data_IF_012008968294
#
_entry.id   IF_012008968294
#
_cell.length_a   1.000
_cell.length_b   1.000
_cell.length_c   1.000
_cell.angle_alpha   90.00
_cell.angle_beta   90.00
_cell.angle_gamma   90.00
#
_symmetry.space_group_name_H-M   'P 1'
#
loop_
_entity.id
_entity.type
_entity.pdbx_description
1 polymer ?
#
# COMPACT_ATOMS: atom_id res chain seq x y z
N UNK A 1 -51.34 26.88 -14.29
CA UNK A 1 -52.07 25.47 -13.22
C UNK A 1 -50.87 24.57 -13.18
N UNK A 2 -50.19 24.70 -11.83
CA UNK A 2 -50.09 23.90 -10.54
C UNK A 2 -50.33 22.19 -11.13
N UNK A 3 -49.08 21.57 -10.21
CA UNK A 3 -48.70 21.74 -9.19
C UNK A 3 -47.64 21.01 -9.69
N UNK A 4 -45.98 21.16 -8.69
CA UNK A 4 -46.08 21.60 -7.23
C UNK A 4 -45.33 19.94 -6.39
N UNK A 5 -43.98 19.90 -6.80
CA UNK A 5 -43.39 18.84 -5.91
C UNK A 5 -42.43 19.28 -5.88
N UNK A 6 -41.58 20.09 -4.67
CA UNK A 6 -40.44 20.35 -4.11
C UNK A 6 -39.93 19.31 -3.29
N UNK A 7 -39.19 18.75 -2.99
CA UNK A 7 -38.37 17.83 -2.46
C UNK A 7 -37.20 18.33 -1.83
N UNK A 8 -37.03 18.50 -0.48
CA UNK A 8 -36.21 19.57 0.03
C UNK A 8 -34.80 18.56 0.25
N UNK A 9 -34.21 19.18 -0.35
CA UNK A 9 -32.27 19.63 0.04
C UNK A 9 -31.96 19.54 1.25
N UNK A 10 -31.68 18.81 2.38
CA UNK A 10 -31.15 19.35 3.57
C UNK A 10 -30.47 17.74 4.42
N UNK A 11 -29.45 17.79 3.82
CA UNK A 11 -28.32 17.14 5.30
C UNK A 11 -26.88 16.81 4.59
N UNK A 12 -26.31 18.19 4.70
CA UNK A 12 -24.96 18.25 4.13
C UNK A 12 -24.53 19.69 5.02
N UNK A 13 -23.41 19.31 6.68
CA UNK A 13 -23.45 19.86 7.56
C UNK A 13 -22.85 18.95 8.52
N UNK A 14 -22.07 18.15 8.21
CA UNK A 14 -21.55 17.59 9.83
C UNK A 14 -20.59 16.06 9.51
N UNK A 15 -19.75 16.07 8.47
CA UNK A 15 -18.88 14.88 7.86
C UNK A 15 -17.54 15.16 7.75
N UNK A 16 -16.96 16.83 7.34
CA UNK A 16 -16.01 17.68 7.06
C UNK A 16 -14.87 17.65 8.19
N UNK A 17 -14.86 16.78 8.72
CA UNK A 17 -13.67 16.77 9.69
C UNK A 17 -13.52 15.45 10.00
N UNK A 18 -14.02 14.42 9.68
CA UNK A 18 -13.95 12.93 10.24
C UNK A 18 -13.52 11.93 8.68
N UNK A 19 -13.28 13.02 7.65
CA UNK A 19 -12.80 12.40 6.27
C UNK A 19 -11.16 11.69 5.92
N UNK A 20 -10.11 13.06 6.72
CA UNK A 20 -8.70 12.40 6.77
C UNK A 20 -8.54 11.51 7.21
N UNK A 21 -9.00 10.82 8.38
CA UNK A 21 -8.93 9.77 8.90
C UNK A 21 -8.87 8.39 8.37
N UNK A 22 -9.63 8.35 7.37
CA UNK A 22 -9.88 7.67 5.98
C UNK A 22 -9.20 6.62 5.61
N UNK A 23 -8.02 7.51 4.87
CA UNK A 23 -6.60 6.98 4.66
C UNK A 23 -5.78 5.81 5.45
N UNK A 24 -6.19 5.78 6.67
CA UNK A 24 -5.78 4.76 7.39
C UNK A 24 -6.91 3.96 8.50
N UNK A 25 -7.76 3.94 8.23
CA UNK A 25 -8.56 3.27 9.16
C UNK A 25 -10.62 2.97 8.26
N UNK A 26 -10.29 1.99 8.17
CA UNK A 26 -11.21 1.07 7.27
C UNK A 26 -11.43 -0.09 8.28
N UNK A 27 -11.47 -0.19 9.55
CA UNK A 27 -12.12 -1.37 10.23
C UNK A 27 -13.52 -1.10 10.64
N UNK A 28 -14.62 -0.40 10.29
CA UNK A 28 -16.03 -0.30 10.41
C UNK A 28 -16.73 -0.22 9.10
N UNK A 29 -16.74 -1.63 8.51
CA UNK A 29 -17.51 -1.94 6.93
C UNK A 29 -18.22 -3.02 7.99
N UNK A 30 -18.55 -3.12 9.03
CA UNK A 30 -19.98 -4.35 8.97
C UNK A 30 -20.95 -3.96 8.71
N UNK A 31 -20.34 -5.24 7.54
CA UNK A 31 -21.83 -5.43 6.24
C UNK A 31 -23.13 -5.50 7.40
N UNK A 32 -24.19 -5.44 7.65
CA UNK A 32 -25.40 -4.98 7.83
C UNK A 32 -26.10 -6.54 7.41
N UNK A 33 -26.49 -7.35 7.98
CA UNK A 33 -26.91 -9.06 7.60
C UNK A 33 -28.03 -8.97 6.59
N UNK A 34 -27.48 -9.22 5.53
CA UNK A 34 -28.97 -9.24 4.80
C UNK A 34 -29.59 -10.65 5.59
N UNK A 35 -30.52 -10.69 5.68
CA UNK A 35 -31.24 -11.63 5.87
C UNK A 35 -31.81 -12.46 4.83
N UNK A 36 -31.45 -13.66 4.33
CA UNK A 36 -31.89 -14.50 3.62
C UNK A 36 -32.13 -15.53 4.60
N UNK A 37 -33.89 -16.10 4.44
CA UNK A 37 -34.33 -16.80 4.97
C UNK A 37 -34.01 -18.03 3.99
N UNK A 38 -33.57 -19.22 4.84
CA UNK A 38 -33.44 -20.26 4.00
C UNK A 38 -34.07 -21.78 5.14
N UNK A 39 -35.20 -22.49 4.59
CA UNK A 39 -35.77 -22.95 4.95
C UNK A 39 -35.09 -24.38 5.22
N UNK A 40 -35.53 -25.10 6.53
CA UNK A 40 -35.17 -26.46 6.56
C UNK A 40 -34.73 -27.33 5.80
N UNK A 41 -34.12 -28.50 7.00
CA UNK A 41 -34.12 -29.74 6.06
C UNK A 41 -33.12 -30.45 7.74
N UNK A 42 -34.14 -31.55 8.40
CA UNK A 42 -33.75 -32.53 9.24
C UNK A 42 -32.73 -33.29 8.59
N UNK A 43 -31.77 -34.05 8.61
CA UNK A 43 -31.66 -34.98 8.58
C UNK A 43 -30.59 -35.77 9.90
N UNK A 44 -31.72 -37.04 10.06
CA UNK A 44 -31.01 -37.80 11.22
C UNK A 44 -29.86 -38.55 10.41
N UNK A 45 -28.81 -38.53 11.50
CA UNK A 45 -27.50 -39.52 11.32
C UNK A 45 -27.65 -40.39 12.58
N UNK A 46 -28.38 -41.81 12.47
CA UNK A 46 -27.84 -42.62 13.95
C UNK A 46 -26.60 -43.27 13.00
N UNK A 47 -25.58 -43.53 13.98
CA UNK A 47 -24.49 -44.61 13.59
C UNK A 47 -23.96 -45.12 15.14
N UNK A 48 -24.00 -46.22 15.26
CA UNK A 48 -23.46 -46.90 16.14
C UNK A 48 -21.39 -46.92 16.30
N UNK A 49 -20.74 -47.18 16.70
CA UNK A 49 -19.43 -47.37 16.97
C UNK A 49 -19.07 -48.21 18.20
N UNK A 50 -19.20 -48.94 18.11
CA UNK A 50 -18.70 -50.16 19.55
C UNK A 50 -16.99 -49.89 19.85
N UNK A 51 -16.76 -50.48 21.08
CA UNK A 51 -16.00 -50.53 21.78
C UNK A 51 -15.20 -51.55 21.38
N UNK A 52 -13.55 -51.24 21.29
CA UNK A 52 -12.79 -51.86 21.32
C UNK A 52 -11.90 -51.89 21.58
N UNK A 53 -11.49 -52.20 23.11
CA UNK A 53 -10.61 -52.36 24.10
C UNK A 53 -9.76 -53.51 23.88
N UNK A 54 -8.18 -53.50 23.12
CA UNK A 54 -7.55 -54.39 22.95
C UNK A 54 -5.74 -53.67 23.49
N UNK A 55 -5.50 -53.85 24.43
CA UNK A 55 -4.51 -53.87 25.36
C UNK A 55 -3.45 -54.46 24.32
N UNK A 56 -2.14 -53.97 24.09
CA UNK A 56 -0.67 -54.08 23.49
C UNK A 56 0.02 -54.61 25.13
N UNK A 57 0.43 -55.99 24.63
CA UNK A 57 1.15 -56.59 25.73
C UNK A 57 2.70 -55.82 25.85
N UNK A 58 3.32 -55.41 27.02
CA UNK A 58 4.65 -54.55 27.10
C UNK A 58 5.47 -56.26 27.00
N UNK A 59 6.45 -55.97 25.26
CA UNK A 59 7.35 -56.54 25.38
C UNK A 59 8.77 -55.14 25.98
N UNK A 60 9.09 -55.84 26.53
CA UNK A 60 10.54 -55.18 27.18
C UNK A 60 11.72 -55.11 26.44
N UNK A 61 12.73 -54.40 26.67
CA UNK A 61 14.01 -53.98 26.20
C UNK A 61 14.40 -53.45 25.06
N UNK A 62 13.95 -51.99 25.24
CA UNK A 62 14.83 -50.78 24.35
C UNK A 62 15.12 -49.49 25.15
N UNK A 63 14.96 -49.21 26.66
CA UNK A 63 14.66 -48.09 26.90
C UNK A 63 15.95 -47.12 27.27
N UNK A 64 17.20 -47.80 26.72
CA UNK A 64 18.92 -47.34 26.88
C UNK A 64 18.75 -46.98 25.26
N UNK A 65 17.96 -46.94 24.44
CA UNK A 65 17.93 -46.40 23.10
C UNK A 65 17.55 -44.63 22.87
N UNK A 66 16.23 -44.42 23.57
CA UNK A 66 15.75 -43.03 23.69
C UNK A 66 16.37 -41.89 24.88
N UNK A 67 17.26 -42.71 25.94
CA UNK A 67 17.87 -41.68 26.38
C UNK A 67 19.27 -40.98 25.93
N UNK A 68 20.17 -41.96 25.04
CA UNK A 68 21.11 -41.61 24.00
C UNK A 68 20.70 -40.87 23.01
N UNK A 69 19.17 -40.78 22.23
CA UNK A 69 18.97 -40.17 21.66
C UNK A 69 18.62 -38.41 21.81
N UNK A 70 17.97 -38.88 23.29
CA UNK A 70 18.02 -37.02 23.85
C UNK A 70 19.13 -36.32 24.15
N UNK A 71 20.13 -37.05 24.48
CA UNK A 71 21.88 -36.58 24.60
C UNK A 71 22.19 -36.38 23.37
N UNK A 72 22.30 -36.88 22.18
CA UNK A 72 22.51 -36.70 21.04
C UNK A 72 21.99 -35.23 20.23
N UNK A 73 20.69 -35.23 20.96
CA UNK A 73 19.69 -34.02 20.38
C UNK A 73 20.46 -32.51 21.14
N UNK A 74 20.22 -32.70 22.18
CA UNK A 74 20.86 -31.99 23.40
C UNK A 74 22.27 -31.03 22.62
N UNK A 75 23.38 -32.32 22.51
CA UNK A 75 24.34 -31.69 22.02
C UNK A 75 24.66 -31.19 20.92
N UNK A 76 23.47 -31.15 20.00
CA UNK A 76 23.53 -31.02 18.66
C UNK A 76 23.07 -29.47 18.57
N UNK A 77 21.75 -29.36 19.93
CA UNK A 77 21.22 -27.59 19.89
C UNK A 77 22.24 -26.98 20.69
N UNK A 78 22.98 -27.37 21.50
CA UNK A 78 24.12 -26.63 22.11
C UNK A 78 25.25 -26.45 21.07
N UNK A 79 25.30 -27.18 20.22
CA UNK A 79 26.38 -27.18 19.02
C UNK A 79 25.88 -25.93 18.23
N UNK A 80 24.65 -25.62 17.84
CA UNK A 80 23.93 -24.71 17.44
C UNK A 80 24.09 -23.56 17.77
N UNK A 81 23.64 -23.45 19.06
CA UNK A 81 23.69 -22.39 19.92
C UNK A 81 24.93 -21.76 20.45
N UNK A 82 26.07 -22.55 20.61
CA UNK A 82 27.15 -21.79 20.12
C UNK A 82 28.08 -21.12 19.06
N UNK A 83 27.08 -21.53 17.63
CA UNK A 83 27.59 -21.17 16.24
C UNK A 83 26.99 -19.51 16.06
N UNK A 84 25.76 -19.89 16.31
CA UNK A 84 24.89 -18.73 16.27
C UNK A 84 24.91 -17.63 17.11
N UNK A 85 25.86 -17.94 18.65
CA UNK A 85 26.07 -16.68 19.27
C UNK A 85 27.60 -16.19 18.57
N UNK A 86 28.38 -17.14 18.18
CA UNK A 86 29.54 -16.96 17.97
C UNK A 86 29.31 -16.03 16.79
N UNK A 87 28.37 -16.40 15.66
CA UNK A 87 28.02 -15.63 14.44
C UNK A 87 27.51 -14.41 14.87
N UNK A 88 26.77 -13.98 15.67
CA UNK A 88 26.15 -12.90 16.11
C UNK A 88 27.24 -11.93 16.92
N UNK A 89 28.15 -12.29 17.38
CA UNK A 89 29.42 -11.11 17.62
C UNK A 89 30.48 -11.42 17.00
N UNK A 90 30.47 -11.74 15.92
CA UNK A 90 31.29 -11.45 15.04
C UNK A 90 29.78 -9.90 13.72
N UNK A 91 28.67 -10.79 13.74
CA UNK A 91 27.88 -9.12 13.21
C UNK A 91 27.98 -8.49 14.20
N UNK A 92 28.05 -8.11 15.11
CA UNK A 92 28.12 -7.03 16.28
C UNK A 92 29.54 -6.04 15.85
N UNK A 93 30.52 -6.95 15.69
CA UNK A 93 31.58 -6.57 15.32
C UNK A 93 32.07 -5.83 14.06
N UNK A 94 31.49 -6.37 13.17
CA UNK A 94 30.84 -5.75 11.79
C UNK A 94 30.38 -4.79 11.56
N UNK A 95 28.98 -4.30 12.48
CA UNK A 95 28.41 -3.24 12.41
C UNK A 95 29.44 -2.48 13.42
N UNK A 96 29.64 -2.63 14.28
CA UNK A 96 30.43 -1.55 15.00
C UNK A 96 31.85 -0.87 14.18
N UNK A 97 32.32 -1.63 13.35
CA UNK A 97 33.53 -1.66 12.21
C UNK A 97 32.93 -0.36 11.24
N UNK A 98 31.77 -1.21 10.88
CA UNK A 98 31.05 -0.09 9.51
C UNK A 98 30.53 1.43 10.09
N UNK A 99 29.80 1.66 11.19
CA UNK A 99 30.13 2.02 12.06
C UNK A 99 30.87 3.31 11.86
N UNK A 100 31.67 2.57 12.44
CA UNK A 100 33.13 3.49 12.63
C UNK A 100 33.60 4.21 11.21
N UNK A 101 33.68 3.35 10.39
CA UNK A 101 34.27 3.60 8.87
C UNK A 101 32.96 5.06 8.35
N UNK A 102 31.99 4.59 8.37
CA UNK A 102 30.92 5.44 8.20
C UNK A 102 31.23 6.83 8.38
N UNK A 103 31.46 6.63 10.18
CA UNK A 103 31.98 7.81 10.63
C UNK A 103 33.33 8.46 10.59
N UNK A 104 34.26 7.85 9.62
CA UNK A 104 35.12 8.52 9.33
C UNK A 104 35.39 9.48 8.21
N UNK A 105 34.22 8.51 6.86
CA UNK A 105 33.92 8.89 5.70
C UNK A 105 32.94 10.64 6.13
N UNK A 106 31.89 10.13 7.03
CA UNK A 106 30.88 11.62 6.99
C UNK A 106 32.23 12.78 7.45
N UNK A 107 33.20 12.28 8.25
CA UNK A 107 33.94 13.52 9.03
C UNK A 107 34.83 13.87 8.10
N UNK A 108 35.05 13.12 6.81
CA UNK A 108 36.18 13.50 5.82
C UNK A 108 35.02 14.19 4.48
N UNK A 109 34.38 13.96 5.14
CA UNK A 109 32.92 14.97 3.48
C UNK A 109 32.51 16.07 4.43
N UNK A 110 32.55 16.23 5.64
CA UNK A 110 32.11 17.31 6.45
C UNK A 110 33.82 18.41 6.19
N UNK A 111 34.79 17.91 6.04
CA UNK A 111 36.10 19.12 6.05
C UNK A 111 36.19 19.52 4.49
N UNK A 112 35.85 19.34 3.27
CA UNK A 112 35.45 19.62 2.41
C UNK A 112 34.85 21.13 2.26
N UNK A 113 35.08 22.41 2.28
CA UNK A 113 34.65 23.34 2.87
C UNK A 113 33.39 23.95 1.94
N UNK A 114 32.33 23.34 2.88
CA UNK A 114 31.30 24.02 2.88
C UNK A 114 30.90 25.35 2.86
N UNK A 115 31.69 25.96 3.15
CA UNK A 115 31.25 27.67 3.60
C UNK A 115 31.16 28.16 1.94
N UNK A 116 31.66 28.16 0.95
CA UNK A 116 31.48 28.82 -0.16
C UNK A 116 29.64 28.17 -1.14
N UNK A 117 28.98 27.66 -0.93
CA UNK A 117 27.88 27.08 -1.52
C UNK A 117 26.67 27.54 -1.58
N UNK A 118 26.40 28.01 -0.32
CA UNK A 118 24.96 28.66 0.33
C UNK A 118 24.64 29.59 0.02
N UNK A 119 25.11 30.85 -0.21
CA UNK A 119 24.90 32.33 -0.63
C UNK A 119 24.45 32.32 -1.93
N UNK A 120 23.30 32.30 -2.39
CA UNK A 120 22.42 32.75 -3.13
C UNK A 120 21.23 32.64 -3.89
N UNK A 121 20.71 31.98 -2.93
CA UNK A 121 19.39 31.36 -3.50
C UNK A 121 18.12 32.79 -2.50
N UNK A 122 17.81 33.54 -3.32
CA UNK A 122 17.24 34.95 -2.74
C UNK A 122 16.01 34.65 -1.96
N UNK A 123 15.59 35.41 -1.00
CA UNK A 123 14.89 35.00 0.58
C UNK A 123 13.74 35.39 -0.11
N UNK A 124 12.93 34.99 -1.07
CA UNK A 124 11.65 35.56 -1.68
C UNK A 124 11.19 33.79 -2.22
N UNK A 125 10.65 32.78 -1.08
CA UNK A 125 10.14 31.87 -1.34
C UNK A 125 10.10 30.91 -2.74
N UNK A 126 11.30 30.53 -3.52
CA UNK A 126 11.41 29.68 -4.73
C UNK A 126 11.44 28.59 -4.12
N UNK A 127 10.81 27.80 -4.65
CA UNK A 127 10.36 26.21 -4.37
C UNK A 127 11.60 25.79 -4.38
N UNK A 128 12.80 24.62 -4.58
CA UNK A 128 13.84 24.55 -5.19
C UNK A 128 13.65 23.72 -6.57
N UNK A 129 12.12 23.59 -6.39
CA UNK A 129 11.89 22.72 -7.85
C UNK A 129 11.04 23.52 -8.72
N UNK A 130 10.86 23.44 -10.28
CA UNK A 130 10.20 24.30 -11.06
C UNK A 130 9.60 23.68 -12.19
N UNK A 131 10.24 22.50 -12.18
CA UNK A 131 9.43 21.76 -13.73
C UNK A 131 8.40 21.33 -13.66
N UNK A 132 7.98 21.70 -15.15
CA UNK A 132 6.41 21.42 -15.40
C UNK A 132 5.38 23.14 -15.41
N UNK A 133 6.57 24.01 -14.90
CA UNK A 133 6.35 25.75 -13.86
C UNK A 133 5.34 25.51 -13.62
N UNK A 134 4.83 24.65 -12.36
CA UNK A 134 3.75 24.24 -11.51
C UNK A 134 4.70 25.66 -10.24
N UNK A 135 5.70 25.77 -9.97
CA UNK A 135 5.86 27.05 -9.37
C UNK A 135 5.06 27.72 -9.56
N UNK A 136 4.68 28.65 -10.62
CA UNK A 136 3.96 29.52 -10.84
C UNK A 136 2.25 29.74 -10.42
N UNK A 137 1.83 28.04 -10.10
CA UNK A 137 0.48 27.93 -9.49
C UNK A 137 0.17 28.55 -8.65
N UNK A 138 -0.62 29.77 -8.22
CA UNK A 138 -0.96 30.57 -7.26
C UNK A 138 -0.53 29.30 -5.79
N UNK A 139 -1.41 28.49 -5.80
CA UNK A 139 -1.79 27.58 -4.16
C UNK A 139 -0.52 26.74 -4.33
N UNK A 140 0.47 26.49 -5.06
CA UNK A 140 1.42 25.93 -4.44
C UNK A 140 2.77 26.80 -4.36
N UNK A 141 2.68 27.51 -5.50
CA UNK A 141 3.63 28.88 -4.74
C UNK A 141 3.32 29.58 -3.31
N UNK A 142 2.44 29.59 -2.86
CA UNK A 142 1.84 29.72 -1.57
C UNK A 142 1.52 28.57 -0.57
N UNK A 143 1.92 27.74 -0.90
CA UNK A 143 1.63 27.14 0.19
C UNK A 143 3.04 26.41 1.46
N UNK A 144 2.13 26.66 2.57
CA UNK A 144 3.00 26.65 3.75
C UNK A 144 4.15 25.15 3.69
N UNK A 145 4.74 24.88 2.77
CA UNK A 145 5.41 23.66 2.52
C UNK A 145 6.26 23.30 3.94
N UNK A 146 6.94 24.64 5.15
CA UNK A 146 7.36 24.24 6.05
C UNK A 146 6.46 23.57 6.98
N UNK A 147 5.14 23.71 7.02
CA UNK A 147 4.10 23.43 7.85
C UNK A 147 3.79 22.20 6.92
N UNK A 148 3.61 21.75 5.79
CA UNK A 148 3.87 20.56 4.94
C UNK A 148 4.54 19.50 5.45
N UNK A 149 6.22 20.16 5.23
CA UNK A 149 7.27 19.21 5.90
C UNK A 149 6.92 18.69 7.07
N UNK A 150 6.75 19.76 7.87
CA UNK A 150 6.74 19.15 9.99
C UNK A 150 5.67 18.26 9.70
N UNK A 151 4.89 18.16 9.51
CA UNK A 151 3.45 17.37 9.60
C UNK A 151 3.52 16.40 8.89
N UNK A 152 4.49 16.09 7.62
CA UNK A 152 5.33 14.37 6.99
C UNK A 152 6.22 13.87 7.78
N UNK A 153 7.07 14.83 8.61
CA UNK A 153 8.14 14.11 9.84
C UNK A 153 7.26 13.86 10.98
N UNK A 154 6.10 14.65 11.59
CA UNK A 154 5.82 13.67 12.07
C UNK A 154 4.74 12.76 12.45
N UNK A 155 4.38 12.40 10.56
CA UNK A 155 3.85 10.87 10.46
C UNK A 155 4.72 10.11 11.16
N UNK A 156 6.39 10.18 10.59
CA UNK A 156 7.30 8.73 10.27
C UNK A 156 7.54 8.04 11.51
N UNK A 157 7.45 8.60 12.67
CA UNK A 157 7.89 7.95 14.26
C UNK A 157 6.52 6.97 14.33
N UNK A 158 5.11 7.55 13.85
CA UNK A 158 3.90 6.99 14.75
C UNK A 158 3.80 5.65 13.34
N UNK A 159 4.43 6.06 11.82
CA UNK A 159 3.87 5.46 10.72
C UNK A 159 4.73 4.02 11.34
N UNK A 160 6.11 4.29 12.14
CA UNK A 160 6.95 3.31 12.51
C UNK A 160 6.55 2.40 13.53
N UNK A 161 6.15 3.03 14.63
CA UNK A 161 5.68 2.40 15.30
C UNK A 161 3.91 1.54 15.11
N UNK A 162 3.20 1.72 14.06
CA UNK A 162 2.34 1.15 13.33
C UNK A 162 3.24 -0.03 12.68
N UNK A 163 4.27 0.10 11.82
CA UNK A 163 4.38 -1.25 10.95
C UNK A 163 5.02 -1.53 12.67
N UNK A 164 6.45 -1.97 13.72
CA UNK A 164 6.39 -2.57 14.70
C UNK A 164 5.66 -3.17 15.07
N UNK A 165 4.74 -2.68 15.54
CA UNK A 165 3.01 -3.18 16.64
C UNK A 165 2.79 -4.45 15.54
N UNK A 166 2.59 -4.56 13.97
CA UNK A 166 1.93 -5.09 13.38
C UNK A 166 2.57 -6.20 12.90
N UNK A 167 4.18 -5.98 12.67
CA UNK A 167 4.96 -7.07 12.51
C UNK A 167 5.24 -8.16 13.78
N UNK A 168 4.25 -7.59 15.00
CA UNK A 168 4.69 -8.06 16.17
C UNK A 168 3.46 -9.10 16.42
N UNK A 169 2.20 -8.83 15.34
CA UNK A 169 0.98 -9.63 15.31
C UNK A 169 -0.14 -8.46 16.09
N UNK A 170 0.53 -7.39 16.63
CA UNK A 170 -0.13 -6.21 17.60
C UNK A 170 -1.14 -5.37 16.50
N UNK A 171 -2.31 -5.21 16.86
CA UNK A 171 -3.13 -3.82 16.12
C UNK A 171 -2.39 -2.77 16.94
N UNK A 172 -2.51 -1.77 16.03
CA UNK A 172 -2.34 -0.09 16.40
C UNK A 172 -2.82 0.35 17.71
N UNK A 173 -2.71 0.93 18.63
CA UNK A 173 -3.13 1.19 19.93
C UNK A 173 -4.25 2.50 19.48
N UNK A 174 -5.51 2.29 19.84
CA UNK A 174 -6.66 4.00 19.40
C UNK A 174 -5.70 5.12 19.89
N UNK A 175 -4.77 5.03 20.78
CA UNK A 175 -4.37 6.98 21.07
C UNK A 175 -3.19 6.59 19.36
N UNK A 176 -2.40 5.88 19.09
CA UNK A 176 -1.68 6.12 18.10
C UNK A 176 -2.95 6.27 16.48
N UNK A 177 -3.47 5.74 16.70
CA UNK A 177 -4.44 5.89 15.56
C UNK A 177 -5.47 7.33 16.01
N UNK A 178 -5.40 7.43 16.80
CA UNK A 178 -6.07 9.35 17.09
C UNK A 178 -5.12 10.04 16.68
N UNK A 179 -3.53 10.01 17.42
CA UNK A 179 -2.73 11.16 16.29
C UNK A 179 -2.29 10.71 15.01
N UNK A 180 -2.32 9.74 14.32
CA UNK A 180 -2.21 9.96 12.86
C UNK A 180 -3.73 10.14 12.45
N UNK A 181 -4.80 10.25 13.03
CA UNK A 181 -5.89 11.19 12.20
C UNK A 181 -5.75 12.46 12.24
N UNK A 182 -5.31 13.20 13.72
CA UNK A 182 -5.23 14.57 13.59
C UNK A 182 -4.72 14.55 12.82
N UNK A 183 -2.72 13.82 12.67
CA UNK A 183 -2.13 14.72 11.58
C UNK A 183 -2.68 14.97 9.94
N UNK A 184 -3.31 13.31 9.97
CA UNK A 184 -3.95 13.58 8.58
C UNK A 184 -4.98 14.86 8.16
N UNK A 185 -5.91 15.25 9.17
CA UNK A 185 -6.64 16.32 8.88
C UNK A 185 -5.84 17.90 8.63
N UNK A 186 -4.97 17.41 9.79
CA UNK A 186 -3.92 19.12 9.33
C UNK A 186 -3.59 18.76 8.42
N UNK A 187 -2.80 18.02 7.55
CA UNK A 187 -2.15 16.96 6.00
C UNK A 187 -3.60 18.11 4.93
N UNK A 188 -4.40 17.31 5.22
CA UNK A 188 -5.65 17.61 4.63
C UNK A 188 -5.94 18.76 4.50
N UNK A 189 -5.81 20.12 5.57
CA UNK A 189 -6.02 21.98 5.54
C UNK A 189 -5.46 22.28 4.94
N UNK A 190 -3.85 22.03 4.80
CA UNK A 190 -2.75 22.82 4.10
C UNK A 190 -2.80 22.00 2.76
N UNK A 191 -3.03 21.16 2.70
CA UNK A 191 -2.61 20.35 0.93
C UNK A 191 -3.76 19.73 0.20
N UNK A 192 -4.93 19.28 0.78
CA UNK A 192 -5.96 18.82 -0.22
C UNK A 192 -6.72 19.63 -0.64
N UNK A 193 -7.60 20.64 0.19
CA UNK A 193 -8.20 21.64 -0.25
C UNK A 193 -7.46 22.20 -1.40
N UNK A 194 -6.64 23.14 -1.22
CA UNK A 194 -5.87 23.74 -2.30
C UNK A 194 -5.68 23.24 -3.87
N UNK A 195 -5.24 22.28 -3.43
CA UNK A 195 -4.32 21.37 -4.64
C UNK A 195 -5.38 20.38 -5.31
N UNK A 196 -6.42 20.44 -5.11
CA UNK A 196 -7.45 19.51 -6.18
C UNK A 196 -7.61 20.65 -7.55
N UNK A 197 -6.70 19.59 -8.45
CA UNK A 197 -6.76 19.91 -10.11
C UNK A 197 -5.63 21.18 -10.24
N UNK A 198 -4.97 21.04 -9.71
CA UNK A 198 -3.81 22.62 -9.58
C UNK A 198 -2.21 21.36 -10.61
N UNK A 199 -2.49 20.23 -10.12
CA UNK A 199 -1.53 19.05 -10.91
C UNK A 199 -2.54 18.19 -11.34
N UNK A 200 -1.49 17.72 -12.63
CA UNK A 200 -2.05 16.35 -13.63
C UNK A 200 -2.44 14.96 -12.57
N UNK A 201 -3.03 14.35 -13.43
CA UNK A 201 -3.33 12.93 -12.50
C UNK A 201 -4.50 12.47 -13.49
N UNK A 202 -3.98 11.00 -13.45
CA UNK A 202 -5.26 10.38 -14.02
C UNK A 202 -6.51 9.86 -13.15
N UNK A 203 -6.43 10.22 -12.04
CA UNK A 203 -6.94 9.92 -10.56
C UNK A 203 -7.99 11.11 -9.61
N UNK A 204 -8.49 11.51 -11.01
CA UNK A 204 -9.63 12.51 -11.04
C UNK A 204 -10.75 12.99 -10.14
N UNK A 205 -11.09 11.48 -9.71
CA UNK A 205 -12.62 11.47 -8.75
C UNK A 205 -12.41 11.33 -7.57
N UNK A 206 -11.09 10.89 -6.92
CA UNK A 206 -10.75 10.60 -5.47
C UNK A 206 -9.70 11.00 -4.82
N UNK A 207 -10.36 12.30 -4.10
CA UNK A 207 -9.61 13.44 -3.27
C UNK A 207 -8.10 13.60 -4.29
N UNK A 208 -7.47 14.83 -4.15
CA UNK A 208 -6.67 15.18 -4.38
C UNK A 208 -5.24 14.40 -4.57
N UNK A 209 -5.54 13.02 -3.98
CA UNK A 209 -3.99 11.97 -3.72
C UNK A 209 -3.74 11.81 -5.22
N UNK A 210 -3.93 12.43 -6.01
CA UNK A 210 -2.96 11.83 -7.46
C UNK A 210 -2.03 13.24 -7.69
N UNK A 211 -2.31 14.40 -6.95
CA UNK A 211 -1.81 15.64 -6.99
C UNK A 211 -1.32 16.05 -5.85
N UNK A 212 -0.86 15.10 -4.94
CA UNK A 212 -0.10 15.37 -3.51
C UNK A 212 0.84 13.90 -4.10
N UNK A 213 0.83 13.15 -5.07
CA UNK A 213 1.60 11.96 -4.98
C UNK A 213 2.52 12.25 -6.73
N UNK A 214 2.07 13.66 -7.36
CA UNK A 214 2.92 14.10 -8.30
C UNK A 214 4.63 14.62 -7.78
N UNK A 215 5.67 14.74 -8.91
CA UNK A 215 6.52 14.90 -8.49
C UNK A 215 7.35 15.63 -8.21
N UNK A 216 6.49 16.95 -8.76
CA UNK A 216 6.96 18.17 -8.41
C UNK A 216 6.23 18.45 -6.79
N UNK A 217 5.24 18.07 -6.56
CA UNK A 217 4.76 18.04 -4.79
C UNK A 217 5.94 16.98 -3.89
N UNK A 218 6.21 16.29 -4.39
CA UNK A 218 7.01 14.93 -3.62
C UNK A 218 8.28 15.51 -3.43
N UNK A 219 8.86 16.09 -4.63
CA UNK A 219 10.26 16.45 -4.39
C UNK A 219 10.33 17.81 -3.76
N UNK A 220 9.55 18.66 -3.70
CA UNK A 220 9.81 20.03 -3.01
C UNK A 220 9.20 19.72 -1.73
N UNK A 221 8.69 18.52 -1.21
CA UNK A 221 7.79 18.48 -0.11
C UNK A 221 9.17 17.71 0.73
N UNK A 222 10.20 16.48 0.19
CA UNK A 222 11.54 15.76 0.47
C UNK A 222 12.41 16.85 0.84
N UNK A 223 12.41 17.83 0.12
CA UNK A 223 13.74 18.97 -0.13
C UNK A 223 13.14 19.55 1.84
N UNK A 224 12.18 20.27 1.63
CA UNK A 224 11.65 20.99 2.92
C UNK A 224 11.49 20.05 3.98
N UNK A 225 11.53 18.79 3.97
CA UNK A 225 11.54 17.64 4.92
C UNK A 225 13.02 17.56 5.56
N UNK A 226 13.72 17.29 4.52
CA UNK A 226 15.29 17.42 4.31
C UNK A 226 16.05 18.68 5.33
N UNK A 227 15.76 19.40 5.00
CA UNK A 227 15.95 20.65 5.27
C UNK A 227 15.81 20.84 6.76
N UNK A 228 14.64 20.43 7.56
CA UNK A 228 13.96 21.03 8.09
C UNK A 228 15.14 19.91 9.48
N UNK A 229 15.30 18.56 8.58
CA UNK A 229 15.81 17.14 9.55
C UNK A 229 17.64 18.11 9.64
N UNK A 230 17.52 19.07 9.43
CA UNK A 230 19.17 19.51 9.09
C UNK A 230 20.21 18.64 8.04
N UNK A 231 19.56 18.22 7.09
CA UNK A 231 20.10 17.46 5.90
C UNK A 231 20.13 17.67 4.65
N UNK A 232 19.94 18.85 4.69
CA UNK A 232 19.87 19.83 2.90
C UNK A 232 20.04 18.96 1.88
N UNK A 233 19.70 18.64 0.67
CA UNK A 233 20.14 18.63 -0.26
C UNK A 233 21.10 19.38 -1.10
N UNK A 234 21.84 18.78 -1.69
CA UNK A 234 23.95 19.08 -2.22
C UNK A 234 23.12 20.07 -3.37
N UNK A 235 24.02 21.16 -4.39
CA UNK A 235 23.88 21.31 -5.18
C UNK A 235 23.44 20.37 -6.31
N UNK A 236 24.32 19.48 -6.59
CA UNK A 236 23.91 18.25 -7.69
C UNK A 236 22.71 17.44 -7.03
N UNK A 237 22.38 16.97 -6.16
CA UNK A 237 20.94 16.24 -5.70
C UNK A 237 19.90 17.34 -6.57
N UNK A 238 19.92 18.60 -5.92
CA UNK A 238 18.98 19.38 -6.40
C UNK A 238 18.75 19.21 -7.97
N UNK A 239 19.94 19.46 -8.77
CA UNK A 239 20.08 19.46 -10.13
C UNK A 239 19.72 18.35 -10.93
N UNK A 240 20.19 16.66 -9.98
CA UNK A 240 19.79 15.49 -10.72
C UNK A 240 17.90 15.24 -10.56
N UNK A 241 17.76 15.36 -9.47
CA UNK A 241 16.35 15.92 -8.79
C UNK A 241 15.32 16.55 -10.25
N UNK A 242 15.46 17.74 -10.22
CA UNK A 242 14.79 18.76 -11.39
C UNK A 242 14.88 18.27 -12.68
N UNK A 243 16.46 17.45 -12.93
CA UNK A 243 16.34 16.83 -14.44
C UNK A 243 15.68 15.34 -14.43
N UNK A 244 15.04 14.65 -13.44
CA UNK A 244 14.14 13.92 -13.07
C UNK A 244 12.81 14.18 -13.64
N UNK A 245 12.25 15.69 -12.99
CA UNK A 245 11.05 15.93 -13.28
C UNK A 245 10.94 16.15 -14.31
N UNK A 246 11.93 17.14 -15.16
CA UNK A 246 11.53 17.12 -16.38
C UNK A 246 11.65 16.05 -17.27
N UNK A 247 12.40 14.91 -16.98
CA UNK A 247 11.94 13.35 -17.96
C UNK A 247 10.31 13.26 -17.19
N UNK A 248 10.18 12.90 -16.42
CA UNK A 248 9.06 13.04 -16.13
C UNK A 248 7.66 13.47 -16.55
N UNK A 249 8.16 15.23 -17.00
CA UNK A 249 6.96 15.54 -17.12
C UNK A 249 6.89 15.26 -18.97
N UNK A 250 7.76 15.21 -19.38
CA UNK A 250 7.83 14.59 -20.94
C UNK A 250 7.37 13.74 -21.12
N UNK A 251 7.60 12.24 -20.46
CA UNK A 251 7.08 10.79 -20.65
C UNK A 251 5.56 11.24 -19.97
N UNK A 252 4.68 11.94 -19.15
CA UNK A 252 3.74 12.02 -18.90
C UNK A 252 3.29 12.89 -20.28
N UNK A 253 3.32 13.91 -20.62
CA UNK A 253 2.85 14.57 -22.25
C UNK A 253 2.83 13.46 -23.33
N UNK A 254 4.23 12.46 -23.38
CA UNK A 254 4.02 11.67 -24.23
C UNK A 254 2.57 10.39 -23.90
N UNK A 255 2.91 10.03 -22.45
CA UNK A 255 1.91 9.13 -22.49
C UNK A 255 0.44 9.45 -22.40
N UNK A 256 0.08 10.84 -22.17
CA UNK A 256 -1.46 11.56 -22.35
C UNK A 256 -1.86 11.41 -24.10
N UNK A 257 -0.45 12.34 -24.93
CA UNK A 257 -0.88 12.24 -26.01
C UNK A 257 -0.84 11.04 -27.05
N UNK A 258 -1.18 9.74 -26.38
CA UNK A 258 -0.78 8.18 -26.90
C UNK A 258 -2.30 7.84 -26.29
N UNK A 259 -3.35 8.46 -25.05
CA UNK A 259 -4.21 7.85 -25.04
C UNK A 259 -5.17 8.28 -26.07
N UNK A 260 -6.82 7.45 -26.44
CA UNK A 260 -7.66 7.22 -26.96
C UNK A 260 -9.46 7.11 -26.19
N UNK A 261 -10.07 7.57 -26.94
CA UNK A 261 -10.92 7.08 -25.90
C UNK A 261 -11.87 5.63 -25.78
N UNK A 262 -10.47 4.80 -26.09
CA UNK A 262 -11.06 3.07 -26.38
C UNK A 262 -9.88 2.77 -25.15
N UNK A 263 -8.76 3.72 -24.35
CA UNK A 263 -7.80 3.73 -23.32
C UNK A 263 -8.88 3.40 -22.04
N UNK A 264 -8.27 2.37 -21.78
CA UNK A 264 -9.10 2.32 -20.37
C UNK A 264 -8.43 2.73 -19.16
N UNK A 265 -9.37 2.87 -17.96
CA UNK A 265 -9.06 3.77 -17.35
C UNK A 265 -8.10 3.60 -16.33
N UNK A 266 -7.92 1.89 -16.09
CA UNK A 266 -6.98 1.49 -15.14
C UNK A 266 -5.35 1.63 -16.05
N UNK A 267 -5.92 1.89 -17.49
CA UNK A 267 -4.19 1.62 -18.08
C UNK A 267 -3.33 3.04 -17.39
N UNK A 268 -4.19 3.91 -18.02
CA UNK A 268 -4.21 5.31 -17.75
C UNK A 268 -3.32 5.69 -16.08
N UNK A 269 -4.07 4.90 -15.19
CA UNK A 269 -3.40 4.52 -13.95
C UNK A 269 -2.22 4.25 -13.44
N UNK A 270 -1.82 2.88 -14.33
CA UNK A 270 -0.91 2.28 -14.53
C UNK A 270 0.32 3.21 -14.90
N UNK A 271 0.11 3.48 -15.81
CA UNK A 271 1.29 4.22 -15.89
C UNK A 271 1.36 5.45 -15.64
N UNK A 272 0.69 6.04 -15.16
CA UNK A 272 0.86 7.25 -14.32
C UNK A 272 1.69 6.66 -12.86
N UNK A 273 1.32 5.54 -12.43
CA UNK A 273 2.06 4.70 -11.44
C UNK A 273 3.76 4.52 -11.29
N UNK A 274 3.78 3.55 -12.64
CA UNK A 274 4.98 3.42 -13.20
C UNK A 274 5.47 4.64 -13.68
N UNK A 275 5.28 5.75 -13.99
CA UNK A 275 6.09 6.80 -14.52
C UNK A 275 6.52 7.65 -13.01
N UNK A 276 5.77 7.71 -11.77
CA UNK A 276 5.12 8.50 -10.95
C UNK A 276 6.94 7.17 -9.75
N UNK A 277 6.66 6.54 -9.63
CA UNK A 277 7.48 5.24 -9.24
C UNK A 277 8.88 5.65 -9.84
N UNK A 278 9.17 5.18 -10.78
CA UNK A 278 10.19 5.60 -11.63
C UNK A 278 10.87 6.81 -11.09
N UNK A 279 10.56 8.24 -11.14
CA UNK A 279 10.39 9.05 -10.61
C UNK A 279 10.99 9.18 -9.24
N UNK A 280 10.61 8.39 -7.95
CA UNK A 280 10.51 8.18 -6.61
C UNK A 280 11.90 7.74 -6.52
N UNK A 281 11.61 6.74 -7.37
CA UNK A 281 13.07 5.61 -6.96
C UNK A 281 14.75 6.29 -7.33
N UNK A 282 14.59 7.05 -8.07
CA UNK A 282 15.96 7.69 -8.79
C UNK A 282 15.78 8.36 -8.04
N UNK A 283 14.77 9.81 -7.70
CA UNK A 283 14.81 10.65 -6.54
C UNK A 283 15.30 10.15 -5.25
N UNK A 284 15.14 8.56 -4.68
CA UNK A 284 15.81 8.46 -3.30
C UNK A 284 17.48 7.91 -4.12
N UNK A 285 17.54 7.55 -5.01
CA UNK A 285 19.02 6.84 -5.10
C UNK A 285 20.11 7.80 -5.38
N UNK A 286 19.72 9.30 -5.66
CA UNK A 286 20.25 10.29 -5.62
C UNK A 286 20.90 11.03 -4.18
N UNK A 287 20.24 10.47 -3.08
CA UNK A 287 20.01 11.00 -1.76
C UNK A 287 21.29 10.07 -0.93
N UNK A 288 21.64 10.50 -0.01
CA UNK A 288 22.58 9.82 1.04
C UNK A 288 21.32 8.82 2.08
N UNK A 289 22.48 8.22 2.73
CA UNK A 289 21.93 7.26 3.75
C UNK A 289 21.20 8.06 4.43
N UNK A 290 21.65 8.74 5.04
CA UNK A 290 20.99 9.87 6.02
C UNK A 290 19.92 10.66 5.87
N UNK A 291 20.18 10.95 4.68
CA UNK A 291 18.65 11.46 4.01
C UNK A 291 17.60 10.66 3.62
N UNK A 292 17.60 9.66 3.11
CA UNK A 292 17.35 8.81 2.64
C UNK A 292 16.15 7.97 4.04
N UNK A 293 17.02 7.94 5.15
CA UNK A 293 16.26 7.18 6.96
C UNK A 293 15.64 8.33 7.32
N UNK A 294 15.92 9.27 6.86
CA UNK A 294 15.00 10.58 7.60
C UNK A 294 13.98 10.87 6.66
N UNK A 295 13.55 9.98 5.33
CA UNK A 295 12.38 10.52 4.78
C UNK A 295 11.49 9.40 4.89
N UNK A 296 12.03 8.10 5.22
CA UNK A 296 11.38 7.09 5.51
C UNK A 296 12.27 5.60 5.78
N UNK A 297 11.77 4.84 6.71
CA UNK A 297 12.88 3.67 6.96
C UNK A 297 12.71 2.58 6.00
N UNK A 298 13.88 1.91 5.39
CA UNK A 298 13.92 0.87 4.10
C UNK A 298 13.37 0.14 4.17
N UNK A 299 12.51 -0.37 4.89
CA UNK A 299 12.15 -1.72 5.34
C UNK A 299 10.51 -1.27 4.96
N UNK A 300 10.11 0.14 4.88
CA UNK A 300 8.47 0.67 4.95
C UNK A 300 8.46 1.23 3.60
N UNK A 301 9.76 1.54 3.08
CA UNK A 301 9.33 2.02 1.50
C UNK A 301 8.68 1.05 0.48
N UNK A 302 7.73 2.29 0.00
CA UNK A 302 6.84 1.14 -1.23
C UNK A 302 6.02 0.55 -0.80
N UNK A 303 5.94 0.16 1.06
CA UNK A 303 4.34 -0.41 1.56
C UNK A 303 3.34 0.89 1.64
N UNK A 304 1.82 0.56 0.97
CA UNK A 304 1.12 1.36 1.49
C UNK A 304 0.86 1.84 3.06
N UNK A 305 0.54 2.73 3.01
CA UNK A 305 0.05 3.36 4.45
C UNK A 305 1.67 3.88 5.10
N UNK A 306 3.09 2.80 4.99
CA UNK A 306 3.94 3.54 5.73
C UNK A 306 4.57 4.48 4.95
N UNK A 307 4.42 4.45 3.94
CA UNK A 307 5.45 5.48 3.00
C UNK A 307 5.09 6.87 2.13
N UNK A 308 5.11 7.91 2.94
CA UNK A 308 4.34 9.52 1.99
C UNK A 308 4.91 9.52 1.35
N UNK A 309 6.17 9.23 0.49
CA UNK A 309 6.60 9.59 -0.47
C UNK A 309 6.45 8.73 -1.74
N UNK A 310 6.09 7.71 -1.46
CA UNK A 310 6.03 6.47 -2.56
C UNK A 310 4.54 6.85 -3.34
N UNK A 311 4.42 6.66 -4.50
CA UNK A 311 3.21 6.87 -5.20
C UNK A 311 2.17 5.73 -4.91
N UNK A 312 2.93 4.60 -4.07
CA UNK A 312 1.55 3.60 -3.92
C UNK A 312 0.50 4.04 -2.88
N UNK A 313 0.54 5.52 -2.29
CA UNK A 313 -0.41 5.89 -1.43
C UNK A 313 -1.81 6.52 -3.07
N UNK A 314 -1.53 6.26 -4.64
CA UNK A 314 -2.67 6.50 -5.14
C UNK A 314 -3.94 5.21 -4.88
N UNK A 315 -3.28 4.27 -4.51
CA UNK A 315 -4.77 3.43 -3.84
C UNK A 315 -4.98 3.06 -2.85
N UNK A 316 -5.83 4.77 -2.68
CA UNK A 316 -6.55 4.55 -1.91
C UNK A 316 -8.09 4.30 -1.48
N UNK A 317 -8.70 4.07 -0.69
CA UNK A 317 -10.08 3.32 -0.17
C UNK A 317 -11.52 2.79 -1.86
N UNK A 318 -11.24 4.08 -2.37
CA UNK A 318 -12.00 4.32 -3.37
C UNK A 318 -11.75 4.08 -4.82
N UNK A 319 -10.16 3.96 -4.81
CA UNK A 319 -9.77 3.20 -6.05
C UNK A 319 -9.24 1.77 -6.10
N UNK A 320 -9.11 1.43 -4.91
CA UNK A 320 -8.75 -0.04 -4.24
C UNK A 320 -10.06 -0.89 -3.93
N UNK A 321 -10.15 -2.18 -4.55
CA UNK A 321 -10.83 -2.76 -4.19
C UNK A 321 -9.93 -4.10 -3.43
N UNK A 322 -9.93 -4.30 -2.00
CA UNK A 322 -8.66 -4.88 -0.98
C UNK A 322 -9.84 -6.52 -0.96
N UNK A 323 -9.47 -7.44 -1.47
CA UNK A 323 -10.01 -9.37 -1.49
C UNK A 323 -9.20 -9.77 -0.47
N UNK A 324 -9.55 -10.28 0.83
CA UNK A 324 -9.23 -10.99 1.54
C UNK A 324 -9.63 -12.18 0.74
N UNK A 325 -8.64 -13.45 0.67
CA UNK A 325 -9.51 -14.72 0.28
C UNK A 325 -8.32 -15.66 0.91
N UNK A 326 -8.92 -17.14 0.73
CA UNK A 326 -8.45 -18.28 1.20
C UNK A 326 -8.25 -19.22 0.13
N UNK A 327 -8.52 -18.86 -1.05
CA UNK A 327 -8.57 -19.57 -2.04
C UNK A 327 -8.15 -19.35 -3.60
N UNK A 328 -7.20 -20.08 -4.44
CA UNK A 328 -7.64 -19.34 -5.88
C UNK A 328 -9.23 -19.27 -6.56
N UNK A 329 -9.99 -20.60 -5.99
CA UNK A 329 -11.22 -20.74 -6.48
C UNK A 329 -12.48 -19.68 -5.93
N UNK A 330 -12.11 -19.24 -4.55
CA UNK A 330 -12.43 -18.04 -4.22
C UNK A 330 -12.43 -16.50 -5.14
N UNK A 331 -10.45 -16.46 -5.38
CA UNK A 331 -10.28 -15.30 -6.36
C UNK A 331 -11.05 -15.34 -7.69
N UNK A 332 -11.27 -16.66 -8.32
CA UNK A 332 -12.09 -17.08 -9.41
C UNK A 332 -13.57 -16.55 -9.15
N UNK A 333 -13.90 -17.14 -8.56
CA UNK A 333 -15.90 -16.41 -7.52
C UNK A 333 -15.73 -14.93 -8.12
N UNK A 334 -14.69 -14.07 -7.13
CA UNK A 334 -14.97 -12.69 -6.89
C UNK A 334 -14.53 -11.91 -8.07
N UNK A 335 -13.84 -12.19 -9.33
CA UNK A 335 -13.66 -11.64 -10.40
C UNK A 335 -14.73 -11.82 -11.25
N UNK A 336 -15.33 -13.06 -11.04
CA UNK A 336 -16.27 -13.31 -11.77
C UNK A 336 -17.71 -12.33 -11.89
N UNK A 337 -17.47 -12.18 -10.21
CA UNK A 337 -18.63 -11.38 -9.51
C UNK A 337 -18.16 -9.90 -10.07
N UNK A 338 -17.07 -9.74 -10.08
CA UNK A 338 -16.47 -8.04 -10.75
C UNK A 338 -17.64 -7.67 -12.06
N UNK A 339 -16.91 -9.34 -12.74
CA UNK A 339 -17.26 -9.04 -14.40
C UNK A 339 -19.01 -8.87 -14.84
N UNK A 340 -19.64 -9.49 -13.76
CA UNK A 340 -21.09 -9.53 -13.83
C UNK A 340 -21.76 -8.09 -12.89
N UNK A 341 -21.42 -6.98 -12.05
CA UNK A 341 -21.65 -6.49 -11.39
C UNK A 341 -21.34 -5.52 -11.66
N UNK A 342 -19.66 -5.37 -11.94
CA UNK A 342 -19.48 -3.93 -12.35
C UNK A 342 -19.07 -3.42 -13.87
N UNK A 343 -18.74 -4.51 -14.54
CA UNK A 343 -19.00 -4.97 -15.76
C UNK A 343 -19.99 -5.23 -16.56
N UNK A 344 -21.14 -5.29 -16.19
CA UNK A 344 -22.59 -5.63 -16.72
C UNK A 344 -22.70 -6.87 -17.69
N UNK A 345 -21.86 -7.96 -17.73
CA UNK A 345 -21.28 -9.10 -17.84
C UNK A 345 -23.01 -10.20 -17.86
N UNK A 346 -23.41 -11.03 -18.33
CA UNK A 346 -24.23 -12.15 -18.20
C UNK A 346 -23.35 -13.60 -18.28
N UNK A 347 -23.89 -14.11 -17.58
CA UNK A 347 -23.18 -15.85 -17.76
C UNK A 347 -22.77 -16.15 -18.91
N UNK A 348 -23.47 -16.29 -19.71
CA UNK A 348 -22.64 -16.19 -21.17
C UNK A 348 -21.73 -15.48 -21.37
N UNK A 349 -21.68 -14.25 -21.50
CA UNK A 349 -20.00 -13.49 -21.63
C UNK A 349 -19.05 -13.63 -20.69
N UNK A 350 -19.13 -14.12 -19.33
CA UNK A 350 -18.61 -14.45 -17.90
C UNK A 350 -17.84 -15.60 -18.66
N UNK A 351 -19.05 -16.75 -19.34
CA UNK A 351 -18.14 -18.39 -19.97
C UNK A 351 -17.78 -18.05 -20.75
N UNK A 352 -17.83 -16.59 -21.47
CA UNK A 352 -16.89 -16.57 -22.98
C UNK A 352 -15.60 -15.76 -22.47
N UNK A 353 -15.13 -15.41 -21.69
CA UNK A 353 -14.10 -15.04 -21.04
C UNK A 353 -13.37 -15.74 -20.26
N UNK A 354 -13.20 -16.87 -20.01
CA UNK A 354 -13.08 -17.99 -19.47
C UNK A 354 -11.03 -18.00 -19.30
N UNK A 355 -11.07 -17.63 -20.02
CA UNK A 355 -9.73 -17.46 -21.26
C UNK A 355 -9.17 -16.24 -20.41
N UNK A 356 -9.62 -15.21 -20.39
CA UNK A 356 -8.95 -14.24 -19.57
C UNK A 356 -9.14 -13.59 -17.46
N UNK A 357 -10.02 -15.12 -17.02
CA UNK A 357 -10.12 -15.12 -16.00
C UNK A 357 -8.62 -15.98 -15.52
N UNK A 358 -8.57 -17.13 -16.35
CA UNK A 358 -7.04 -18.35 -16.36
C UNK A 358 -6.24 -16.98 -16.20
N UNK A 359 -5.72 -16.24 -17.33
CA UNK A 359 -4.67 -15.67 -17.56
C UNK A 359 -4.20 -14.82 -15.91
N UNK A 360 -5.71 -14.04 -15.53
CA UNK A 360 -5.52 -13.04 -14.62
C UNK A 360 -4.95 -14.06 -13.23
N UNK A 361 -5.58 -14.81 -12.87
CA UNK A 361 -5.13 -16.08 -11.91
C UNK A 361 -4.11 -16.46 -11.97
N UNK A 362 -3.45 -16.89 -13.56
CA UNK A 362 -2.08 -16.90 -13.41
C UNK A 362 -1.14 -15.73 -13.17
N UNK A 363 -1.56 -15.00 -13.23
CA UNK A 363 -0.93 -13.89 -12.61
C UNK A 363 -0.74 -13.11 -11.52
N UNK A 364 -1.86 -13.07 -11.09
CA UNK A 364 -2.00 -13.18 -9.99
C UNK A 364 -1.29 -14.18 -8.98
N UNK A 365 -1.07 -15.01 -9.09
CA UNK A 365 -0.50 -16.68 -7.90
C UNK A 365 0.47 -16.23 -6.81
N UNK A 366 1.26 -15.26 -7.65
CA UNK A 366 2.53 -14.64 -6.63
C UNK A 366 2.25 -14.05 -5.43
N UNK A 367 0.82 -13.68 -5.62
CA UNK A 367 0.37 -12.89 -4.65
C UNK A 367 -0.90 -14.28 -4.15
N UNK A 368 -1.18 -14.46 -4.32
CA UNK A 368 -2.01 -16.51 -3.37
C UNK A 368 -1.35 -16.89 -2.80
N UNK A 369 -0.11 -17.18 -3.66
CA UNK A 369 0.82 -17.81 -3.02
C UNK A 369 1.97 -17.01 -1.72
N UNK A 370 1.75 -15.61 -1.87
CA UNK A 370 2.16 -15.22 -0.59
C UNK A 370 1.69 -16.18 1.44
N UNK A 371 2.56 -15.91 1.52
CA UNK A 371 2.52 -16.48 3.34
C UNK A 371 1.21 -15.69 3.79
N UNK A 372 -0.13 -16.36 4.18
CA UNK A 372 -1.36 -15.67 4.35
C UNK A 372 -0.95 -14.88 5.78
N UNK A 373 -1.74 -13.54 5.76
CA UNK A 373 -1.13 -12.30 6.47
C UNK A 373 -2.63 -12.88 7.22
N UNK A 374 -2.72 -11.75 8.67
CA UNK A 374 -3.62 -11.25 9.29
C UNK A 374 -4.53 -10.52 8.54
N UNK A 375 -5.58 -9.99 8.43
CA UNK A 375 -6.60 -9.11 7.09
C UNK A 375 -5.46 -7.62 7.80
N UNK A 376 -5.50 -7.36 9.25
CA UNK A 376 -4.69 -6.04 9.44
C UNK A 376 -3.43 -5.71 8.57
N UNK A 377 -2.45 -6.90 8.75
CA UNK A 377 -1.10 -6.17 8.32
C UNK A 377 -1.45 -7.35 6.61
N UNK A 378 -2.08 -7.73 6.26
CA UNK A 378 -2.82 -7.86 4.63
C UNK A 378 -3.14 -6.44 3.86
N UNK A 379 -3.79 -5.48 4.51
CA UNK A 379 -4.06 -4.02 4.09
C UNK A 379 -2.45 -3.50 3.76
N UNK A 380 -1.54 -3.63 4.04
CA UNK A 380 -0.15 -2.87 3.78
C UNK A 380 0.60 -3.90 3.05
N UNK A 381 0.65 -3.64 1.63
CA UNK A 381 0.81 -4.33 0.59
C UNK A 381 1.89 -3.21 -0.17
N UNK A 382 2.74 -4.15 -0.67
CA UNK A 382 3.97 -3.34 -1.52
C UNK A 382 3.55 -2.78 -3.02
N UNK A 383 4.09 -1.63 -3.34
CA UNK A 383 3.98 -1.47 -4.71
C UNK A 383 4.08 -2.14 -5.76
N UNK A 384 5.14 -3.21 -5.67
CA UNK A 384 4.78 -4.40 -6.55
C UNK A 384 4.12 -5.32 -6.94
N UNK A 385 3.13 -5.13 -5.48
CA UNK A 385 1.86 -6.32 -5.17
C UNK A 385 0.42 -5.61 -6.12
N UNK A 386 0.75 -4.47 -5.84
CA UNK A 386 -0.18 -3.30 -6.62
C UNK A 386 -0.31 -3.73 -7.99
N UNK A 387 1.10 -3.03 -8.73
CA UNK A 387 1.04 -3.10 -9.93
C UNK A 387 0.86 -4.70 -10.76
N UNK A 388 1.71 -5.93 -9.80
CA UNK A 388 1.11 -7.15 -10.78
C UNK A 388 0.16 -7.07 -10.47
N UNK A 389 -0.84 -6.78 -9.75
CA UNK A 389 -2.22 -7.15 -9.95
C UNK A 389 -2.89 -5.86 -10.64
N UNK A 390 -2.63 -4.68 -11.05
CA UNK A 390 -3.13 -3.87 -12.10
C UNK A 390 -2.47 -4.23 -13.60
N UNK A 391 -1.52 -5.06 -13.61
CA UNK A 391 -1.03 -5.68 -14.92
C UNK A 391 -2.01 -6.65 -15.35
N UNK A 392 -2.54 -7.73 -14.51
CA UNK A 392 -2.72 -8.48 -14.61
C UNK A 392 -4.73 -8.45 -14.88
N UNK A 393 -4.57 -7.41 -13.86
CA UNK A 393 -6.34 -6.63 -14.50
C UNK A 393 -6.20 -5.67 -15.57
N UNK A 394 -5.70 -5.10 -15.98
CA UNK A 394 -5.63 -4.71 -17.31
C UNK A 394 -5.77 -5.77 -18.71
N UNK A 395 -4.77 -6.77 -18.49
CA UNK A 395 -4.59 -7.90 -19.40
C UNK A 395 -5.65 -8.74 -19.50
N UNK A 396 -6.71 -8.78 -18.09
CA UNK A 396 -8.07 -9.39 -18.44
C UNK A 396 -9.32 -8.46 -19.06
N UNK A 397 -8.83 -7.22 -18.63
CA UNK A 397 -10.07 -5.98 -18.95
C UNK A 397 -9.88 -5.95 -20.10
N UNK A 398 -8.59 -6.02 -21.48
CA UNK A 398 -8.42 -5.83 -22.98
C UNK A 398 -8.55 -7.41 -23.44
N UNK A 399 -8.26 -8.45 -23.02
CA UNK A 399 -9.22 -9.94 -23.31
C UNK A 399 -10.57 -10.27 -23.23
N UNK A 400 -11.31 -9.32 -22.32
CA UNK A 400 -12.72 -9.42 -21.88
C UNK A 400 -13.02 -8.45 -23.50
N UNK A 401 -12.85 -7.35 -23.51
CA UNK A 401 -13.13 -6.60 -24.66
C UNK A 401 -13.20 -7.13 -26.13
N UNK A 402 -12.17 -7.59 -26.56
CA UNK A 402 -12.10 -8.42 -27.36
C UNK A 402 -12.97 -9.72 -27.35
N UNK A 403 -13.84 -10.26 -26.44
CA UNK A 403 -14.82 -11.12 -26.65
C UNK A 403 -16.10 -10.65 -27.60
N UNK A 404 -16.47 -11.32 -28.65
CA UNK A 404 -17.56 -11.49 -29.19
C UNK A 404 -18.89 -10.96 -28.43
N UNK A 405 -19.64 -10.00 -28.59
CA UNK A 405 -20.95 -9.53 -28.23
C UNK A 405 -21.00 -8.82 -26.81
N UNK A 406 -19.85 -8.17 -26.10
CA UNK A 406 -19.92 -7.06 -25.23
C UNK A 406 -20.59 -6.00 -25.82
N UNK A 407 -21.31 -5.29 -25.30
CA UNK A 407 -22.58 -4.59 -25.79
C UNK A 407 -21.82 -3.26 -25.21
N UNK A 408 -22.35 -1.87 -26.14
CA UNK A 408 -21.85 -0.78 -25.98
C UNK A 408 -21.77 -0.08 -24.53
N UNK A 409 -22.90 -0.27 -23.72
CA UNK A 409 -22.69 -0.33 -22.36
C UNK A 409 -22.13 -0.88 -21.52
N UNK A 410 -21.81 -2.32 -22.13
CA UNK A 410 -20.54 -2.97 -20.92
C UNK A 410 -19.45 -2.73 -21.47
N UNK A 411 -18.98 -2.07 -22.43
CA UNK A 411 -17.44 -1.46 -23.16
C UNK A 411 -17.52 -0.04 -22.00
N UNK A 412 -18.45 0.94 -22.49
CA UNK A 412 -18.50 1.43 -21.56
C UNK A 412 -18.19 1.45 -20.40
N UNK A 413 -18.74 0.71 -19.24
CA UNK A 413 -18.46 0.09 -17.93
C UNK A 413 -17.01 -0.09 -18.04
N UNK A 414 -16.20 -1.47 -18.64
CA UNK A 414 -14.70 -1.36 -18.64
C UNK A 414 -14.28 -0.74 -19.03
N UNK A 415 -14.36 -0.02 -19.97
CA UNK A 415 -13.32 1.81 -20.01
C UNK A 415 -13.74 2.34 -19.15
N UNK A 416 -14.66 2.95 -18.44
CA UNK A 416 -14.61 3.81 -17.53
C UNK A 416 -14.21 3.02 -16.54
N UNK A 417 -13.82 2.17 -15.90
CA UNK A 417 -13.91 1.41 -14.48
C UNK A 417 -12.55 1.85 -14.10
N UNK A 418 -12.59 2.65 -12.73
CA UNK A 418 -11.08 3.16 -11.83
C UNK A 418 -10.63 2.20 -10.65
N UNK A 419 -11.90 1.31 -10.23
CA UNK A 419 -11.37 0.37 -10.04
C UNK A 419 -10.77 -0.66 -9.63
N UNK A 420 -9.34 -0.84 -8.45
CA UNK A 420 -8.41 -1.90 -8.77
C UNK A 420 -9.19 -3.00 -7.92
N UNK A 421 -9.12 -4.26 -8.29
CA UNK A 421 -8.82 -5.48 -7.50
C UNK A 421 -8.08 -5.89 -6.93
N UNK A 422 -6.97 -6.07 -5.82
CA UNK A 422 -6.28 -6.76 -5.54
C UNK A 422 -6.80 -8.00 -4.23
N UNK A 423 -5.84 -8.81 -4.57
CA UNK A 423 -6.34 -9.97 -3.82
C UNK A 423 -5.08 -10.10 -2.59
N UNK A 424 -5.46 -10.73 -1.54
CA UNK A 424 -3.89 -10.81 -0.47
C UNK A 424 -5.11 -11.86 0.41
N UNK A 425 -3.55 -12.82 0.20
CA UNK A 425 -4.20 -14.17 0.95
C UNK A 425 -4.26 -13.70 2.34
N UNK A 426 -5.24 -14.54 3.31
CA UNK A 426 -5.50 -14.34 4.55
C UNK A 426 -5.68 -15.54 5.21
N UNK A 427 -5.21 -16.11 6.20
CA UNK A 427 -4.88 -17.16 7.33
C UNK A 427 -6.76 -16.82 8.04
N UNK A 428 -7.53 -18.09 7.40
CA UNK A 428 -9.05 -18.18 8.46
C UNK A 428 -8.49 -18.16 9.94
N UNK A 429 -8.86 -16.61 10.30
CA UNK A 429 -8.42 -16.63 12.03
C UNK A 429 -9.74 -17.22 12.62
N UNK A 430 -9.56 -18.61 12.55
CA UNK A 430 -10.69 -19.14 13.60
C UNK A 430 -10.46 -18.73 14.88
N UNK A 431 -11.36 -18.21 14.88
CA UNK A 431 -11.81 -17.04 16.23
C UNK A 431 -11.90 -18.05 17.37
N UNK A 432 -11.61 -19.00 18.20
CA UNK A 432 -11.66 -19.40 18.73
C UNK A 432 -12.06 -18.35 20.29
N UNK A 433 -12.05 -17.20 19.99
CA UNK A 433 -12.34 -15.81 20.81
C UNK A 433 -14.14 -15.45 20.71
N UNK A 434 -14.37 -16.03 19.63
CA UNK A 434 -15.63 -16.02 19.05
C UNK A 434 -16.68 -16.77 20.20
N UNK A 435 -16.22 -17.82 20.72
CA UNK A 435 -17.05 -18.89 21.59
C UNK A 435 -17.10 -18.35 22.77
N UNK A 436 -15.90 -17.81 23.32
CA UNK A 436 -15.91 -16.85 25.02
C UNK A 436 -16.88 -15.71 24.85
N UNK A 437 -17.21 -14.77 24.19
CA UNK A 437 -18.43 -13.77 24.07
C UNK A 437 -19.21 -13.98 24.02
N UNK A 438 -20.24 -15.18 23.18
CA UNK A 438 -21.50 -16.26 23.55
C UNK A 438 -21.58 -16.68 25.00
N UNK A 439 -20.63 -16.67 25.65
CA UNK A 439 -20.69 -17.52 27.39
C UNK A 439 -20.78 -16.30 28.35
N UNK A 440 -21.30 -14.72 28.28
CA UNK A 440 -21.71 -14.29 29.41
C UNK A 440 -22.04 -13.34 29.12
#
# INVERSE_FOLDING_TARGET
MRSGTTFVTALALGAAAGTAAFLFLDSSSDTLPIVTDNMEQEESFAGDSERGTALPRESGTDNDSDANVAVREHAKLEKRLSEETAENVRLKQEIESLKAETGRVSKAAGNTDAGGLVQAHNATSALPFDFGGYDKVAELANADWKALAGNSASFRPLLEEVALRMRGGESPTPDLIRQISELNTKAGSFAHLPMKGKLPTNIEEILPVGELLHPFFLANLMAKHLEQAQLPMSADQLDSIQTLGQEYEQAWQKAQVSYSENTLTVEKTLDELELKRAFSDKSFEVLSEDQRNALTAPINRHYRTLDVYSPVGMFVAYTLDQRFIESREEARKDIENVMKSRWGLDDARIKASENAIRLWLEAVEPLLAAEPAVPEVARWFHIDQATTALKAQLAAMKEVLAVSGVTDESRGLIIGDTRMTIFLPVKEVKSEAGKASVAR
#
